data_IF_020537512056
#
_entry.id   IF_020537512056
#
_cell.length_a   1.000
_cell.length_b   1.000
_cell.length_c   1.000
_cell.angle_alpha   90.00
_cell.angle_beta   90.00
_cell.angle_gamma   90.00
#
_symmetry.space_group_name_H-M   'P 1'
#
loop_
_entity.id
_entity.type
_entity.pdbx_description
1 polymer ?
#
# COMPACT_ATOMS: atom_id res chain seq x y z
N UNK A 1 -34.67 16.22 -5.69
CA UNK A 1 -34.39 15.63 -4.66
C UNK A 1 -33.99 14.51 -4.68
N UNK A 2 -32.33 13.94 -4.20
CA UNK A 2 -32.48 12.66 -4.05
C UNK A 2 -32.89 12.70 -2.34
N UNK A 3 -33.63 11.77 -1.29
CA UNK A 3 -33.66 12.14 -0.04
C UNK A 3 -32.70 11.38 0.24
N UNK A 4 -32.40 12.14 1.39
CA UNK A 4 -30.74 11.95 2.49
C UNK A 4 -31.38 10.87 3.03
N UNK A 5 -30.18 9.70 2.53
CA UNK A 5 -30.15 8.59 3.51
C UNK A 5 -29.20 8.66 4.60
N UNK A 6 -29.60 8.48 5.55
CA UNK A 6 -28.24 8.23 7.20
C UNK A 6 -27.74 7.06 6.59
N UNK A 7 -26.04 6.90 6.80
CA UNK A 7 -25.34 5.88 6.24
C UNK A 7 -25.31 5.06 6.85
N UNK A 8 -26.16 4.83 8.50
CA UNK A 8 -25.70 3.80 9.69
C UNK A 8 -27.34 2.52 8.30
N UNK A 9 -28.39 3.56 7.92
CA UNK A 9 -29.60 2.79 7.41
C UNK A 9 -29.54 1.76 5.96
N UNK A 10 -28.46 2.61 5.45
CA UNK A 10 -27.47 1.80 4.16
C UNK A 10 -27.47 0.33 4.33
N UNK A 11 -27.89 -0.39 3.06
CA UNK A 11 -27.37 -1.71 2.69
C UNK A 11 -26.05 -2.17 2.93
N UNK A 12 -25.84 -3.01 3.50
CA UNK A 12 -24.03 -3.19 3.39
C UNK A 12 -22.94 -3.13 1.81
N UNK A 13 -24.26 -3.19 0.55
CA UNK A 13 -23.74 -3.03 -0.61
C UNK A 13 -22.94 -1.35 -0.86
N UNK A 14 -24.10 -0.59 -0.53
CA UNK A 14 -24.31 0.89 -0.88
C UNK A 14 -23.27 1.58 0.44
N UNK A 15 -22.96 1.46 1.60
CA UNK A 15 -21.95 1.26 2.19
C UNK A 15 -20.90 1.48 2.03
N UNK A 16 -20.44 0.27 1.08
CA UNK A 16 -18.91 -0.50 0.63
C UNK A 16 -19.17 0.38 -0.42
N UNK A 17 -19.71 0.49 -1.50
CA UNK A 17 -19.73 1.75 -3.01
C UNK A 17 -19.10 2.94 -2.49
N UNK A 18 -20.20 3.46 -1.13
CA UNK A 18 -19.81 4.84 -0.88
C UNK A 18 -18.50 5.02 -0.37
N UNK A 19 -17.89 4.06 0.51
CA UNK A 19 -16.56 4.21 1.16
C UNK A 19 -15.74 3.88 0.17
N UNK A 20 -15.50 3.56 -0.53
CA UNK A 20 -14.72 3.10 -2.51
C UNK A 20 -14.36 4.41 -2.96
N UNK A 21 -15.52 5.17 -2.85
CA UNK A 21 -15.68 6.43 -3.58
C UNK A 21 -14.66 7.61 -2.57
N UNK A 22 -14.78 7.09 -1.55
CA UNK A 22 -14.31 8.42 -0.13
C UNK A 22 -13.24 7.67 -0.23
N UNK A 23 -12.78 6.59 -0.57
CA UNK A 23 -11.41 6.07 -0.29
C UNK A 23 -10.70 6.41 -1.66
N UNK A 24 -10.84 6.52 -2.63
CA UNK A 24 -10.06 6.93 -3.89
C UNK A 24 -9.71 8.75 -3.87
N UNK A 25 -10.12 9.25 -2.83
CA UNK A 25 -9.98 10.79 -2.50
C UNK A 25 -8.88 11.41 -2.21
N UNK A 26 -7.72 10.22 -1.42
CA UNK A 26 -6.57 10.47 -0.90
C UNK A 26 -5.65 11.38 -1.79
N UNK A 27 -5.95 12.04 -2.51
CA UNK A 27 -5.47 12.83 -3.34
C UNK A 27 -3.87 11.84 -4.69
N UNK A 28 -2.80 12.13 -4.36
CA UNK A 28 -1.65 11.94 -4.68
C UNK A 28 -0.91 10.80 -3.67
N UNK A 29 -1.83 10.31 -2.49
CA UNK A 29 -1.41 10.18 -1.45
C UNK A 29 -2.04 8.84 -1.12
N UNK A 30 -1.78 7.72 -1.75
CA UNK A 30 -1.85 6.35 -1.03
C UNK A 30 -1.79 5.61 -0.12
N UNK A 31 -2.02 5.79 1.18
CA UNK A 31 -1.42 4.69 2.27
C UNK A 31 -0.84 3.62 2.00
N UNK A 32 -1.55 2.86 1.10
CA UNK A 32 -1.32 1.35 0.91
C UNK A 32 -0.40 1.19 0.17
N UNK A 33 -0.13 2.23 -0.79
CA UNK A 33 0.89 2.13 -1.93
C UNK A 33 2.39 2.59 -1.22
N UNK A 34 2.52 3.30 0.30
CA UNK A 34 3.50 3.55 1.20
C UNK A 34 3.74 2.60 1.83
N UNK A 35 3.39 1.58 1.98
CA UNK A 35 4.26 0.39 2.76
C UNK A 35 5.18 -0.09 2.72
N UNK A 36 6.43 -0.03 3.54
CA UNK A 36 7.68 -0.57 3.17
C UNK A 36 7.50 -1.65 3.23
N UNK A 37 8.58 -2.18 2.46
CA UNK A 37 9.18 -3.79 2.24
C UNK A 37 9.60 -4.21 3.69
N UNK A 38 8.53 -5.36 3.80
CA UNK A 38 9.04 -6.70 5.40
C UNK A 38 10.29 -6.22 5.17
N UNK A 39 10.95 -5.92 6.31
CA UNK A 39 12.14 -5.85 6.87
C UNK A 39 12.86 -7.31 7.02
N UNK A 40 11.56 -8.52 7.85
CA UNK A 40 11.96 -9.63 7.53
C UNK A 40 11.74 -10.50 6.58
N UNK A 41 11.81 -10.31 5.62
CA UNK A 41 10.91 -11.17 4.62
C UNK A 41 12.08 -11.69 3.78
N UNK A 42 12.38 -12.68 3.22
CA UNK A 42 13.79 -12.96 2.89
C UNK A 42 13.11 -12.36 0.85
N UNK A 43 14.55 -11.92 0.89
CA UNK A 43 14.70 -11.62 -0.50
C UNK A 43 15.61 -11.65 -1.01
N UNK A 44 15.25 -12.85 -2.35
CA UNK A 44 16.39 -13.81 -3.13
C UNK A 44 17.13 -13.35 -4.13
N UNK A 45 17.13 -12.15 -3.83
CA UNK A 45 17.93 -11.03 -4.47
C UNK A 45 19.28 -10.51 -3.95
N UNK A 46 18.89 -10.24 -2.82
CA UNK A 46 19.52 -9.71 -1.66
C UNK A 46 20.27 -11.17 -1.07
N UNK A 47 19.69 -12.26 -0.93
CA UNK A 47 20.57 -13.19 -0.66
C UNK A 47 21.45 -14.11 -1.50
N UNK A 48 21.56 -13.70 -2.77
CA UNK A 48 22.30 -13.71 -3.65
C UNK A 48 23.64 -12.65 -3.89
N UNK A 49 23.64 -11.58 -3.26
CA UNK A 49 24.41 -10.62 -3.04
C UNK A 49 25.55 -10.80 -2.08
N UNK A 50 24.96 -11.61 -1.27
CA UNK A 50 26.47 -11.44 -0.11
C UNK A 50 27.85 -11.28 -0.88
N UNK A 51 28.05 -12.16 -1.25
CA UNK A 51 29.25 -11.98 -2.05
C UNK A 51 29.51 -10.85 -2.50
N UNK A 52 28.87 -9.48 -3.30
CA UNK A 52 29.32 -8.31 -3.77
C UNK A 52 29.33 -7.50 -2.86
N UNK A 53 28.80 -7.59 -1.55
CA UNK A 53 28.85 -6.90 -0.49
C UNK A 53 30.04 -6.60 0.18
N UNK A 54 30.59 -7.69 0.28
CA UNK A 54 31.97 -8.46 0.68
C UNK A 54 33.06 -8.35 0.17
N UNK A 55 33.36 -7.33 -1.05
CA UNK A 55 34.28 -6.82 -1.74
C UNK A 55 33.90 -5.78 -1.91
N UNK A 56 34.74 -4.59 -0.61
CA UNK A 56 34.94 -3.20 -1.31
C UNK A 56 35.64 -3.18 -2.84
N UNK A 57 35.19 -2.42 -3.29
CA UNK A 57 35.61 -2.33 -4.37
C UNK A 57 37.16 -1.52 -4.41
N UNK A 58 38.35 -2.56 -4.62
CA UNK A 58 39.58 -1.84 -4.81
C UNK A 58 39.89 -0.85 -5.26
N UNK A 59 39.91 0.28 -4.73
CA UNK A 59 40.53 1.58 -5.40
C UNK A 59 41.54 1.46 -6.22
N UNK A 60 41.96 1.24 -7.26
CA UNK A 60 42.36 1.55 -8.65
C UNK A 60 43.96 1.58 -8.36
#
# INVERSE_FOLDING_TARGET
MEKFIPYEKLSKKEKRSRDLSRRNTWGQLNPVTRKPKNSKAYCRSKARNWKRDAHEPIPG
#
